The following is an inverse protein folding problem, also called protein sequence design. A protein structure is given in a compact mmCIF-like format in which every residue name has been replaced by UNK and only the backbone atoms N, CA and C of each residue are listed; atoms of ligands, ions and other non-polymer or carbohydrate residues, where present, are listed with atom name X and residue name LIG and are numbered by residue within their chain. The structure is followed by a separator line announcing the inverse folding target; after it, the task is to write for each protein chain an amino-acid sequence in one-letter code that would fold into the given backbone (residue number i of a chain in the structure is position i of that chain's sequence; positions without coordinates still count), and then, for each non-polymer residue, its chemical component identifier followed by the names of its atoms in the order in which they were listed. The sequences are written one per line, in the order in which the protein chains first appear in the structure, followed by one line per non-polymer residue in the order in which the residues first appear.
data_IF_186568015617
#
_entry.id   IF_186568015617
#
_cell.length_a   1.000
_cell.length_b   1.000
_cell.length_c   1.000
_cell.angle_alpha   90.00
_cell.angle_beta   90.00
_cell.angle_gamma   90.00
#
_symmetry.space_group_name_H-M   'P 1'
#
loop_
_entity.id
_entity.type
_entity.pdbx_description
1 polymer ?
#
# COMPACT_ATOMS: atom_id res chain seq x y z
N UNK A 1 0.79 -6.82 -19.14
CA UNK A 1 0.40 -7.87 -19.01
C UNK A 1 0.96 -8.65 -17.85
N UNK A 2 2.69 -8.01 -17.09
CA UNK A 2 2.95 -8.09 -16.05
C UNK A 2 2.06 -7.67 -14.77
N UNK A 3 2.20 -6.22 -15.04
CA UNK A 3 1.81 -5.32 -13.91
C UNK A 3 0.26 -5.68 -13.72
N UNK A 4 -0.47 -6.29 -14.44
CA UNK A 4 -2.11 -6.88 -13.95
C UNK A 4 -2.01 -8.01 -12.99
N UNK A 5 -0.83 -8.61 -13.81
CA UNK A 5 -0.71 -10.14 -12.62
C UNK A 5 0.53 -10.24 -11.40
N UNK A 6 0.96 -8.77 -11.53
CA UNK A 6 1.83 -8.14 -10.19
C UNK A 6 0.27 -7.36 -9.43
N UNK A 7 -0.77 -7.10 -9.47
CA UNK A 7 -1.54 -6.37 -8.73
C UNK A 7 -2.43 -7.26 -8.54
N UNK A 8 -2.74 -8.23 -8.87
CA UNK A 8 -3.74 -9.47 -8.63
C UNK A 8 -2.60 -10.55 -7.75
N UNK A 9 -1.85 -10.62 -7.39
CA UNK A 9 -0.75 -10.93 -6.39
C UNK A 9 -0.78 -10.27 -5.00
N UNK A 10 -0.06 -8.84 -4.64
CA UNK A 10 -0.08 -7.95 -4.42
C UNK A 10 -1.65 -7.85 -3.60
N UNK A 11 -2.67 -8.01 -4.78
CA UNK A 11 -4.03 -8.27 -4.19
C UNK A 11 -4.78 -9.11 -3.09
N UNK A 12 -4.05 -10.36 -3.45
CA UNK A 12 -4.62 -11.61 -3.25
C UNK A 12 -3.81 -11.54 -1.52
N UNK A 13 -2.40 -11.71 -1.44
CA UNK A 13 -1.67 -11.02 -0.10
C UNK A 13 -2.51 -10.31 0.96
N UNK A 14 -2.65 -9.21 0.15
CA UNK A 14 -3.85 -8.11 1.23
C UNK A 14 -5.54 -8.84 1.74
N UNK A 15 -5.84 -9.16 0.23
CA UNK A 15 -6.99 -10.13 0.46
C UNK A 15 -6.90 -10.77 1.43
N UNK A 16 -6.16 -11.58 1.43
CA UNK A 16 -5.94 -12.62 2.67
C UNK A 16 -5.55 -11.92 3.78
N UNK A 17 -5.21 -11.24 4.06
CA UNK A 17 -4.76 -10.77 5.74
C UNK A 17 -5.72 -9.67 5.95
N UNK A 18 -6.71 -9.19 5.26
CA UNK A 18 -7.46 -8.73 5.70
C UNK A 18 -9.02 -9.23 5.60
N UNK A 19 -9.34 -10.43 4.48
CA UNK A 19 -10.54 -11.03 4.55
C UNK A 19 -10.24 -12.28 5.01
N UNK A 20 -10.54 -13.09 5.92
CA UNK A 20 -10.29 -14.22 6.47
C UNK A 20 -10.60 -15.68 5.47
N UNK A 21 -11.52 -14.79 4.30
CA UNK A 21 -12.29 -15.88 3.43
C UNK A 21 -11.64 -14.87 1.67
N UNK A 22 -11.36 -15.50 0.88
CA UNK A 22 -11.01 -15.06 -0.36
C UNK A 22 -12.27 -14.88 -0.99
N UNK A 23 -13.85 -15.53 -0.56
CA UNK A 23 -15.01 -16.23 -1.15
C UNK A 23 -15.66 -14.87 -1.01
N UNK A 24 -15.06 -13.93 -0.23
CA UNK A 24 -16.30 -12.89 -0.17
C UNK A 24 -15.70 -11.55 -0.89
N UNK A 25 -14.50 -11.45 -1.99
CA UNK A 25 -13.94 -10.49 -2.84
C UNK A 25 -15.12 -10.44 -4.54
N UNK A 26 -14.88 -9.65 -4.67
CA UNK A 26 -16.29 -9.25 -5.74
C UNK A 26 -14.89 -9.07 -6.83
N UNK A 27 -13.33 -9.64 -6.87
CA UNK A 27 -12.89 -9.84 -7.83
C UNK A 27 -12.90 -11.02 -8.14
N UNK A 28 -12.99 -11.70 -9.25
CA UNK A 28 -13.40 -12.96 -10.17
C UNK A 28 -11.94 -13.40 -10.02
N UNK A 29 -10.97 -12.98 -10.36
CA UNK A 29 -9.52 -13.40 -10.34
C UNK A 29 -9.46 -14.05 -9.12
N UNK A 30 -9.29 -12.78 -8.11
CA UNK A 30 -8.68 -12.39 -6.55
C UNK A 30 -8.72 -14.62 -6.05
N UNK A 31 -9.83 -15.63 -5.70
CA UNK A 31 -9.97 -16.71 -5.28
C UNK A 31 -9.17 -17.64 -6.10
N UNK A 32 -8.70 -17.25 -6.86
CA UNK A 32 -7.56 -18.32 -7.66
C UNK A 32 -6.35 -17.74 -7.46
N UNK A 33 -5.70 -16.70 -7.86
CA UNK A 33 -4.84 -16.15 -7.20
C UNK A 33 -4.07 -16.01 -6.02
N UNK A 34 -5.28 -15.80 -4.92
CA UNK A 34 -5.30 -16.56 -3.16
C UNK A 34 -4.67 -17.87 -3.30
N UNK A 35 -5.12 -18.90 -3.60
CA UNK A 35 -4.54 -20.41 -3.83
C UNK A 35 -3.28 -20.49 -4.15
N UNK A 36 -2.62 -19.45 -5.27
CA UNK A 36 -1.72 -19.45 -5.97
C UNK A 36 -0.74 -18.46 -4.87
N UNK A 37 -1.17 -17.81 -4.53
CA UNK A 37 -0.38 -16.79 -3.00
C UNK A 37 0.12 -18.02 -1.67
N UNK A 38 -1.00 -18.73 -1.63
CA UNK A 38 -0.78 -19.64 -0.27
C UNK A 38 -0.20 -20.68 -0.89
N UNK A 39 -0.16 -20.92 -1.94
CA UNK A 39 0.94 -22.30 -1.88
C UNK A 39 2.83 -21.74 -2.52
N UNK A 40 2.42 -20.58 -3.27
CA UNK A 40 3.78 -19.97 -3.37
C UNK A 40 4.71 -19.35 -1.13
N UNK A 41 3.96 -19.25 -0.07
CA UNK A 41 3.94 -18.92 0.76
C UNK A 41 4.56 -20.30 1.39
N UNK A 42 4.48 -21.35 1.26
CA UNK A 42 4.58 -22.64 1.31
C UNK A 42 5.71 -23.42 0.65
N UNK A 43 5.90 -22.90 -0.81
CA UNK A 43 6.77 -23.59 -1.77
C UNK A 43 7.90 -23.19 -1.66
N UNK A 44 9.21 -24.53 -1.64
CA UNK A 44 10.58 -24.64 -1.24
C UNK A 44 11.00 -25.12 -2.60
N UNK A 45 10.26 -24.98 -3.56
CA UNK A 45 10.58 -25.85 -5.29
C UNK A 45 10.27 -24.51 -5.53
N UNK A 46 11.65 -24.13 -5.39
CA UNK A 46 11.82 -22.20 -6.37
C UNK A 46 11.46 -21.95 -7.90
N UNK A 47 12.17 -24.13 -8.37
CA UNK A 47 11.91 -23.80 -9.74
C UNK A 47 11.55 -25.32 -10.43
N UNK A 48 11.32 -26.10 -9.55
CA UNK A 48 10.66 -27.51 -9.80
C UNK A 48 9.18 -27.49 -9.25
N UNK A 49 8.53 -26.74 -9.02
CA UNK A 49 7.13 -26.80 -8.59
C UNK A 49 6.11 -27.21 -10.01
N UNK A 50 5.10 -28.39 -9.52
CA UNK A 50 4.61 -28.66 -10.54
C UNK A 50 3.49 -28.13 -10.40
N UNK A 51 3.06 -27.07 -10.30
CA UNK A 51 2.01 -25.75 -10.01
C UNK A 51 2.57 -25.17 -10.93
N UNK A 52 2.07 -25.00 -12.53
CA UNK A 52 2.46 -23.81 -13.41
C UNK A 52 2.48 -22.44 -13.30
N UNK A 53 1.70 -22.40 -12.71
CA UNK A 53 1.70 -20.85 -12.00
C UNK A 53 2.31 -20.31 -10.60
N UNK A 54 3.31 -21.55 -10.13
CA UNK A 54 4.02 -20.89 -8.97
C UNK A 54 5.09 -20.06 -9.48
N UNK A 55 6.06 -20.64 -10.11
CA UNK A 55 7.43 -20.26 -10.96
C UNK A 55 6.98 -19.26 -11.52
N UNK A 56 6.64 -18.54 -12.19
CA UNK A 56 6.10 -16.97 -12.62
C UNK A 56 5.78 -16.06 -11.73
N UNK A 57 5.19 -16.48 -10.89
CA UNK A 57 4.59 -15.62 -9.42
C UNK A 57 5.27 -15.20 -8.77
N UNK A 58 5.88 -16.40 -8.15
CA UNK A 58 7.45 -16.07 -7.48
C UNK A 58 8.27 -15.27 -7.91
N UNK A 59 9.06 -15.42 -9.03
CA UNK A 59 9.59 -14.85 -9.82
C UNK A 59 9.33 -13.29 -10.12
N UNK A 60 7.78 -12.85 -10.20
CA UNK A 60 7.11 -11.15 -10.22
C UNK A 60 7.39 -11.17 -8.56
N UNK A 61 6.97 -11.88 -7.79
CA UNK A 61 7.03 -10.99 -6.18
C UNK A 61 8.64 -10.92 -5.76
N UNK A 62 9.05 -12.12 -6.05
CA UNK A 62 10.70 -11.66 -5.73
C UNK A 62 10.95 -10.47 -6.67
N UNK A 63 11.00 -10.71 -7.79
CA UNK A 63 11.46 -9.67 -8.23
C UNK A 63 11.19 -8.21 -8.00
N UNK A 64 9.53 -8.11 -7.67
CA UNK A 64 9.16 -6.88 -7.08
C UNK A 64 9.68 -6.39 -5.21
N UNK A 65 10.00 -7.40 -4.81
CA UNK A 65 10.29 -7.26 -3.32
C UNK A 65 12.04 -7.02 -3.65
N UNK A 66 12.72 -7.17 -4.35
CA UNK A 66 13.94 -6.77 -4.52
C UNK A 66 14.64 -5.60 -5.42
N UNK A 67 13.76 -5.33 -6.27
CA UNK A 67 13.69 -4.42 -7.18
C UNK A 67 13.96 -3.02 -6.82
N UNK A 68 15.08 -2.46 -6.70
CA UNK A 68 15.31 -0.84 -6.74
C UNK A 68 14.77 0.30 -7.65
N UNK A 69 15.13 -0.72 -8.98
CA UNK A 69 14.87 0.53 -9.90
C UNK A 69 13.38 0.79 -10.03
N UNK A 70 13.16 2.52 -9.71
CA UNK A 70 12.78 3.75 -9.71
C UNK A 70 11.47 3.12 -11.07
N UNK A 71 12.05 3.39 -12.21
CA UNK A 71 11.73 3.53 -13.84
C UNK A 71 11.05 2.37 -14.16
N UNK A 72 11.15 0.70 -12.93
CA UNK A 72 11.15 -0.35 -13.98
C UNK A 72 9.43 -0.06 -14.13
N UNK A 73 9.09 -0.58 -15.55
CA UNK A 73 7.93 -0.90 -15.97
C UNK A 73 6.78 -2.15 -15.29
N UNK A 74 7.27 -2.58 -14.98
CA UNK A 74 6.84 -3.58 -13.70
C UNK A 74 6.41 -3.01 -12.57
N UNK A 75 7.06 -2.83 -11.64
CA UNK A 75 7.04 -2.26 -10.40
C UNK A 75 6.42 -0.99 -9.97
N UNK A 76 6.80 0.44 -11.00
CA UNK A 76 6.22 1.47 -10.99
C UNK A 76 5.40 1.56 -10.57
N UNK A 77 4.43 0.83 -11.27
CA UNK A 77 3.00 1.15 -10.74
C UNK A 77 2.34 1.23 -9.48
N UNK A 78 2.77 0.11 -9.38
CA UNK A 78 2.93 -0.42 -7.90
C UNK A 78 3.26 0.04 -6.89
N UNK A 79 4.80 0.50 -6.86
CA UNK A 79 5.57 0.96 -5.78
C UNK A 79 4.87 2.81 -5.50
N UNK A 80 4.14 3.20 -7.05
CA UNK A 80 3.49 4.62 -7.34
C UNK A 80 1.80 4.08 -6.42
N UNK A 81 1.51 3.04 -6.31
CA UNK A 81 0.11 3.13 -5.87
C UNK A 81 0.32 2.76 -4.55
N UNK A 82 1.36 2.33 -3.97
CA UNK A 82 1.37 1.82 -2.13
C UNK A 82 2.43 2.29 -1.54
N UNK A 83 3.33 3.32 -1.82
CA UNK A 83 4.17 3.93 -1.81
C UNK A 83 4.04 5.61 -2.33
N UNK A 84 4.09 5.72 -3.36
CA UNK A 84 4.22 7.46 -3.33
C UNK A 84 2.84 8.25 -3.53
N UNK A 85 1.59 7.82 -4.18
CA UNK A 85 0.95 8.48 -3.49
C UNK A 85 0.48 8.81 -1.72
N UNK A 86 0.91 8.15 -1.43
CA UNK A 86 1.20 8.72 0.38
C UNK A 86 2.40 9.51 0.58
N UNK A 87 3.01 10.03 0.18
CA UNK A 87 3.70 11.58 -0.03
C UNK A 87 3.14 12.10 0.23
N UNK A 88 3.55 12.75 2.27
CA UNK A 88 3.23 14.39 2.01
C UNK A 88 3.28 15.42 1.50
N UNK A 89 2.73 15.85 1.54
CA UNK A 89 2.67 17.46 1.24
C UNK A 89 4.52 18.14 1.52
N UNK A 90 4.85 18.88 0.86
CA UNK A 90 6.20 18.94 1.02
C UNK A 90 6.26 20.50 0.92
N UNK A 91 6.67 21.42 1.98
CA UNK A 91 6.12 22.99 1.16
C UNK A 91 7.88 23.53 1.18
N UNK A 92 8.21 24.07 0.77
CA UNK A 92 9.74 24.90 0.75
C UNK A 92 9.36 25.92 1.50
N UNK A 93 10.21 25.66 2.57
CA UNK A 93 10.44 27.20 3.60
C UNK A 93 9.19 27.20 4.34
N UNK A 94 9.84 27.04 5.81
CA UNK A 94 8.24 27.51 6.89
C UNK A 94 9.60 27.10 8.54
N UNK A 95 9.05 28.23 8.98
CA UNK A 95 10.00 28.47 10.32
C UNK A 95 10.37 26.90 11.32
N UNK A 96 11.56 26.86 11.55
CA UNK A 96 12.19 25.84 12.72
C UNK A 96 12.08 26.07 14.04
N UNK A 97 10.59 26.17 14.54
CA UNK A 97 10.16 26.58 16.08
C UNK A 97 9.30 25.53 16.44
N UNK A 98 10.02 24.14 16.10
CA UNK A 98 9.54 22.64 16.30
C UNK A 98 10.21 22.07 17.21
N UNK A 99 10.25 21.63 18.46
CA UNK A 99 10.85 20.34 19.24
C UNK A 99 10.99 18.84 18.43
N UNK A 100 10.32 18.59 17.37
CA UNK A 100 10.18 17.66 16.56
C UNK A 100 10.15 18.10 14.92
N UNK A 101 10.77 16.78 14.27
CA UNK A 101 10.80 16.93 12.94
C UNK A 101 10.59 15.00 12.62
N UNK A 102 9.92 15.48 11.77
CA UNK A 102 9.27 13.38 10.83
C UNK A 102 9.88 13.47 9.38
N UNK A 103 10.62 12.44 9.35
CA UNK A 103 11.05 12.08 7.82
C UNK A 103 9.54 11.74 6.78
N UNK A 104 10.05 12.10 5.38
CA UNK A 104 8.79 11.75 4.27
C UNK A 104 8.29 10.73 4.85
N UNK A 105 9.17 9.24 5.01
CA UNK A 105 8.84 7.62 5.56
C UNK A 105 7.72 8.05 6.39
N UNK A 106 8.55 8.22 7.75
CA UNK A 106 7.48 8.53 8.71
C UNK A 106 5.96 8.89 8.61
N UNK A 107 6.11 10.15 7.81
CA UNK A 107 5.28 11.07 7.33
C UNK A 107 3.90 10.50 6.46
N UNK A 108 4.83 9.55 5.49
CA UNK A 108 3.76 8.01 4.50
C UNK A 108 3.16 7.91 5.10
N UNK A 109 3.97 6.82 6.38
CA UNK A 109 2.80 5.88 7.35
C UNK A 109 1.80 6.55 8.16
N UNK A 110 1.98 7.45 8.34
CA UNK A 110 1.01 7.98 9.19
C UNK A 110 -0.25 8.64 8.07
N UNK A 111 -0.34 8.81 6.58
CA UNK A 111 -1.00 8.83 5.40
C UNK A 111 -1.86 7.84 5.14
N UNK A 112 -1.10 6.72 5.24
CA UNK A 112 -1.10 5.32 4.35
C UNK A 112 -2.16 4.73 5.78
N UNK A 113 -1.67 4.57 7.14
CA UNK A 113 -2.49 4.49 8.01
C UNK A 113 -3.99 4.92 8.42
N UNK A 114 -3.99 6.49 8.34
CA UNK A 114 -5.04 7.08 8.10
C UNK A 114 -5.90 6.68 6.55
N UNK A 115 -5.49 6.37 5.72
CA UNK A 115 -6.73 6.19 4.63
C UNK A 115 -6.79 4.83 4.55
N UNK A 116 -5.81 3.81 5.39
CA UNK A 116 -6.53 2.41 6.01
C UNK A 116 -7.59 2.32 6.39
N UNK A 117 -7.77 3.06 7.66
CA UNK A 117 -8.57 3.05 8.57
C UNK A 117 -10.00 3.51 8.24
N UNK A 118 -9.96 4.35 6.90
CA UNK A 118 -11.07 5.48 6.09
C UNK A 118 -11.67 3.79 5.62
N UNK A 119 -11.20 3.56 4.32
CA UNK A 119 -11.35 2.22 3.43
C UNK A 119 -11.87 1.25 4.39
N UNK A 120 -11.39 0.94 5.25
CA UNK A 120 -11.62 0.03 6.35
C UNK A 120 -13.20 -0.19 6.35
N UNK A 121 -13.62 1.56 7.11
CA UNK A 121 -14.79 1.53 7.43
C UNK A 121 -15.79 1.70 6.09
N UNK A 122 -15.27 2.00 4.66
CA UNK A 122 -15.91 1.58 3.56
C UNK A 122 -15.79 0.28 3.04
N UNK A 123 -15.14 -0.42 3.58
CA UNK A 123 -14.79 -1.49 3.42
C UNK A 123 -14.64 -2.04 1.96
N UNK A 124 -13.72 -1.29 1.34
CA UNK A 124 -12.66 -0.95 0.33
C UNK A 124 -10.93 -1.69 0.60
N UNK A 125 -10.68 -2.87 0.89
CA UNK A 125 -9.31 -3.02 1.54
C UNK A 125 -8.64 -2.42 0.87
N UNK A 126 -8.45 -3.05 -0.77
CA UNK A 126 -7.51 -3.11 -1.69
C UNK A 126 -6.22 -1.89 -2.26
N UNK A 127 -5.62 -1.81 -1.25
CA UNK A 127 -4.61 -0.89 -1.55
C UNK A 127 -4.09 -0.73 -3.34
N UNK A 128 -4.08 -1.80 -3.70
CA UNK A 128 -3.12 -2.11 -4.97
C UNK A 128 -4.09 -1.47 -6.28
N UNK A 129 -5.83 -1.25 -5.86
CA UNK A 129 -6.61 -0.69 -7.04
C UNK A 129 -6.32 -0.14 -7.41
N UNK A 130 -5.67 0.81 -8.57
CA UNK A 130 -5.25 2.17 -8.39
C UNK A 130 -6.54 2.94 -9.31
N UNK A 131 -7.58 2.22 -9.57
CA UNK A 131 -8.70 3.32 -10.26
C UNK A 131 -10.07 2.64 -9.34
N UNK A 132 -9.89 2.54 -8.06
CA UNK A 132 -10.86 2.19 -6.98
C UNK A 132 -11.90 4.03 -6.85
N UNK A 133 -12.78 3.48 -7.43
CA UNK A 133 -13.71 4.98 -6.98
C UNK A 133 -13.03 6.02 -5.40
N UNK A 134 -12.94 6.74 -5.38
CA UNK A 134 -12.47 7.53 -4.18
C UNK A 134 -11.29 7.29 -3.22
N UNK A 135 -10.63 6.63 -3.66
CA UNK A 135 -9.10 6.52 -3.46
C UNK A 135 -8.26 7.53 -3.11
N UNK A 136 -7.85 7.91 -4.50
CA UNK A 136 -7.60 9.34 -4.70
C UNK A 136 -8.01 10.65 -3.75
N UNK A 137 -9.15 10.71 -3.84
CA UNK A 137 -9.89 11.82 -2.71
C UNK A 137 -9.24 11.43 -1.38
N UNK A 138 -9.66 10.14 -0.80
CA UNK A 138 -9.36 9.99 0.26
C UNK A 138 -7.88 10.01 1.12
N UNK A 139 -6.89 9.97 -0.16
CA UNK A 139 -5.43 10.22 0.15
C UNK A 139 -5.71 11.53 0.47
N UNK A 140 -6.13 11.97 -0.86
CA UNK A 140 -5.57 13.73 -0.79
C UNK A 140 -6.30 14.25 0.09
N UNK A 141 -7.31 14.17 1.25
CA UNK A 141 -8.30 14.93 1.96
C UNK A 141 -6.87 14.73 3.07
N UNK A 142 -6.60 12.94 3.39
CA UNK A 142 -5.69 12.82 4.94
C UNK A 142 -4.26 13.54 4.42
N UNK A 143 -3.82 13.72 3.01
CA UNK A 143 -2.78 14.45 2.73
C UNK A 143 -2.41 16.06 3.43
N UNK A 144 -3.77 16.43 3.08
CA UNK A 144 -4.10 17.91 3.48
C UNK A 144 -4.14 17.89 4.99
N UNK A 145 -5.01 16.95 5.50
CA UNK A 145 -5.44 16.52 7.14
C UNK A 145 -4.03 17.05 8.03
N UNK A 146 -2.68 15.72 7.26
CA UNK A 146 -1.53 15.57 7.96
C UNK A 146 -1.13 16.71 8.19
N UNK A 147 -0.80 17.39 6.67
CA UNK A 147 0.18 19.09 6.72
C UNK A 147 -0.59 19.89 7.23
N UNK A 148 -2.21 19.81 7.43
CA UNK A 148 -2.15 20.92 8.69
C UNK A 148 -1.73 20.86 10.02
N UNK A 149 -1.72 19.53 10.66
CA UNK A 149 -1.32 19.06 12.03
C UNK A 149 0.02 19.40 11.87
N UNK A 150 0.99 18.91 11.56
CA UNK A 150 2.50 18.94 10.64
C UNK A 150 2.92 20.40 10.63
N UNK A 151 2.02 20.99 10.31
CA UNK A 151 2.53 22.44 10.26
C UNK A 151 2.36 23.29 11.39
N UNK A 152 1.44 23.09 12.30
CA UNK A 152 0.80 23.41 13.61
C UNK A 152 1.52 23.02 14.60
N UNK A 153 1.97 21.70 14.81
CA UNK A 153 2.52 21.05 16.06
C UNK A 153 3.78 21.56 15.97
N UNK A 154 4.35 21.92 17.59
CA UNK A 154 5.43 22.51 17.90
C UNK A 154 6.05 21.06 18.53
N UNK A 155 5.77 20.01 19.41
CA UNK A 155 5.42 18.89 20.24
C UNK A 155 4.55 18.17 19.53
N UNK A 156 5.44 16.43 20.15
CA UNK A 156 4.76 15.54 19.20
C UNK A 156 3.35 14.97 19.92
N UNK A 157 2.84 15.43 20.64
CA UNK A 157 1.58 15.10 21.47
C UNK A 157 1.06 15.69 20.66
N UNK A 158 1.07 17.05 20.33
CA UNK A 158 0.29 17.78 19.42
C UNK A 158 -0.65 17.02 17.96
N UNK A 159 1.12 16.48 17.37
CA UNK A 159 0.60 15.81 16.23
C UNK A 159 0.28 14.35 16.17
N UNK A 160 0.41 13.51 17.39
CA UNK A 160 -0.58 12.23 17.57
C UNK A 160 -1.58 12.18 17.70
N UNK A 161 -2.07 13.19 18.58
CA UNK A 161 -3.40 13.39 19.54
C UNK A 161 -4.73 13.20 18.11
N UNK A 162 -4.77 14.73 17.06
CA UNK A 162 -5.85 14.60 15.99
C UNK A 162 -5.45 13.02 14.99
N UNK A 163 -4.22 12.84 14.98
CA UNK A 163 -3.90 11.49 13.90
C UNK A 163 -4.82 10.11 14.50
N UNK A 164 -4.70 9.96 16.42
CA UNK A 164 -5.15 8.77 16.79
C UNK A 164 -6.79 8.70 16.49
N UNK A 165 -7.32 10.05 16.45
CA UNK A 165 -8.98 10.53 16.48
C UNK A 165 -9.42 10.71 14.80
N UNK A 166 -8.65 10.68 14.18
CA UNK A 166 -9.07 10.74 12.97
C UNK A 166 -9.76 9.28 12.40
#
# INVERSE_FOLDING_TARGET
MLQEQLRLLLHAELCLTVRKSPITCTDPQCPKICNVYRHIENCTAEVNCKLPQCAPALQLTSHFCSCEDQQCPVCEPMKYALEKRFYPIEREGGQLDREFTLTREQRSEVIRGITVRILRTAGAPDLSDIHFPGMDHAIQCVKYFEDEIYTKATAMDQYDSPIAHY
#
